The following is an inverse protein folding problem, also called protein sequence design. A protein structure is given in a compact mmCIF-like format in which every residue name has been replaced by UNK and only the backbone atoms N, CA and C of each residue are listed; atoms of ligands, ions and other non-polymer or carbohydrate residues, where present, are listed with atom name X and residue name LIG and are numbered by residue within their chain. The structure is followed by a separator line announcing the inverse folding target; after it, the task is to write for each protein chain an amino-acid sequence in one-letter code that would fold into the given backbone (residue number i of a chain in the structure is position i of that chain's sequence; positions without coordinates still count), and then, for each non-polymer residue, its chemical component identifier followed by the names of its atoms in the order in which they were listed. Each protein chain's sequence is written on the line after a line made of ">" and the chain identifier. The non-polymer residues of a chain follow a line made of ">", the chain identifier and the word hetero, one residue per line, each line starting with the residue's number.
data_IF_154217253299
#
_entry.id   IF_154217253299
#
_cell.length_a   1.000
_cell.length_b   1.000
_cell.length_c   1.000
_cell.angle_alpha   90.00
_cell.angle_beta   90.00
_cell.angle_gamma   90.00
#
_symmetry.space_group_name_H-M   'P 1'
#
loop_
_entity.id
_entity.type
_entity.pdbx_description
1 polymer ?
#
# COMPACT_ATOMS: atom_id res chain seq x y z
N UNK A 1 -6.84 7.66 1.03
CA UNK A 1 -5.66 7.39 0.34
C UNK A 1 -5.02 7.25 1.50
N UNK A 2 -4.44 7.43 2.45
CA UNK A 2 -3.77 7.66 3.70
C UNK A 2 -3.60 6.22 3.81
N UNK A 3 -4.35 5.34 4.04
CA UNK A 3 -4.42 3.91 4.46
C UNK A 3 -3.24 3.23 3.21
N UNK A 4 -3.54 3.00 1.95
CA UNK A 4 -2.32 3.01 0.72
C UNK A 4 -1.70 4.18 0.95
N UNK A 5 -1.11 5.26 1.26
CA UNK A 5 -0.12 5.65 1.31
C UNK A 5 1.31 5.39 2.21
N UNK A 6 0.56 5.02 3.50
CA UNK A 6 0.91 4.64 4.21
C UNK A 6 1.86 2.76 4.30
N UNK A 7 1.07 2.36 3.76
CA UNK A 7 0.99 0.80 3.20
C UNK A 7 2.46 0.98 2.25
N UNK A 8 2.54 1.72 1.21
CA UNK A 8 3.38 1.96 0.20
C UNK A 8 4.62 2.43 0.90
N UNK A 9 4.47 3.48 1.80
CA UNK A 9 5.93 4.05 2.34
C UNK A 9 5.97 3.10 3.25
N UNK A 10 5.47 1.96 3.82
CA UNK A 10 6.32 1.68 4.93
C UNK A 10 7.15 0.30 3.65
N UNK A 11 6.44 -0.53 2.99
CA UNK A 11 6.74 -1.14 1.77
C UNK A 11 7.95 -1.17 1.32
N UNK A 12 8.09 0.36 0.58
CA UNK A 12 9.39 0.74 0.69
C UNK A 12 10.31 1.15 1.60
N UNK A 13 10.23 1.19 2.82
CA UNK A 13 10.95 1.38 3.68
C UNK A 13 11.72 0.08 4.39
N UNK A 14 11.09 -1.21 3.91
CA UNK A 14 10.97 -2.46 3.86
C UNK A 14 12.62 -2.78 3.07
N UNK A 15 11.94 -2.23 1.60
CA UNK A 15 13.08 -2.61 0.74
C UNK A 15 14.12 -2.00 1.00
N UNK A 16 14.44 -0.62 1.50
CA UNK A 16 15.71 -0.30 1.84
C UNK A 16 16.75 -0.73 2.61
N UNK A 17 15.69 -1.39 3.52
CA UNK A 17 16.84 -2.02 4.83
C UNK A 17 17.08 -3.35 3.90
N UNK A 18 16.94 -4.21 3.19
CA UNK A 18 17.00 -5.28 2.51
C UNK A 18 17.72 -5.44 1.02
N UNK A 19 17.63 -4.19 0.48
CA UNK A 19 17.99 -4.43 -0.96
C UNK A 19 19.74 -4.80 -0.94
N UNK A 20 20.04 -5.20 -0.23
CA UNK A 20 21.62 -5.17 -0.03
C UNK A 20 21.81 -7.09 0.03
N UNK A 21 20.68 -7.44 0.57
CA UNK A 21 20.39 -9.03 0.88
C UNK A 21 20.31 -9.66 -1.09
N UNK A 22 19.22 -8.88 -1.21
CA UNK A 22 17.99 -9.16 -2.39
C UNK A 22 17.27 -7.96 -3.43
N UNK A 23 17.94 -7.76 -4.22
CA UNK A 23 17.67 -6.49 -5.37
C UNK A 23 16.21 -6.77 -6.03
N UNK A 24 16.12 -8.41 -6.34
CA UNK A 24 15.38 -8.90 -7.00
C UNK A 24 13.80 -8.64 -6.34
N UNK A 25 13.27 -8.24 -5.13
CA UNK A 25 12.22 -7.84 -4.15
C UNK A 25 11.44 -7.46 -4.84
N UNK A 26 9.71 -7.83 -4.99
CA UNK A 26 8.51 -6.98 -5.82
C UNK A 26 7.65 -7.01 -4.63
N UNK A 27 7.45 -5.64 -4.41
CA UNK A 27 6.25 -5.21 -3.61
C UNK A 27 5.12 -5.18 -4.52
N UNK A 28 4.04 -5.80 -3.74
CA UNK A 28 2.72 -5.83 -4.16
C UNK A 28 2.04 -7.16 -4.20
N UNK A 29 0.42 -7.49 -4.27
CA UNK A 29 -0.35 -6.35 -4.25
C UNK A 29 -0.49 -5.22 -3.42
N UNK A 30 -0.84 -4.15 -3.44
CA UNK A 30 -1.43 -3.34 -2.47
C UNK A 30 -2.96 -3.15 -2.72
N UNK A 31 -3.74 -2.78 -1.85
CA UNK A 31 -5.21 -2.74 -2.03
C UNK A 31 -6.03 -2.55 -1.06
N UNK A 32 -6.85 -2.11 -1.10
CA UNK A 32 -7.67 -1.38 0.26
C UNK A 32 -8.42 -2.58 0.21
N UNK A 33 -8.73 -3.57 2.18
CA UNK A 33 -9.54 -4.10 2.32
C UNK A 33 -10.89 -4.20 2.29
N UNK A 34 -10.77 -2.89 3.50
CA UNK A 34 -11.76 -2.56 4.40
C UNK A 34 -12.01 -1.26 4.21
N UNK A 35 -13.35 -0.50 3.99
CA UNK A 35 -13.29 0.97 4.55
C UNK A 35 -15.04 1.10 5.47
N UNK A 36 -14.44 1.68 6.52
CA UNK A 36 -15.91 2.00 6.61
C UNK A 36 -16.20 3.72 6.98
N UNK A 37 -17.72 3.98 6.48
CA UNK A 37 -17.82 5.20 6.53
C UNK A 37 -18.16 6.08 5.04
N UNK A 38 -18.72 7.09 4.82
CA UNK A 38 -18.52 7.85 3.60
C UNK A 38 -20.00 6.95 2.30
N UNK A 39 -21.06 8.47 1.95
CA UNK A 39 -22.19 8.18 1.42
C UNK A 39 -21.17 7.51 0.36
N UNK A 40 -21.51 6.69 -0.39
CA UNK A 40 -21.58 6.19 -2.34
C UNK A 40 -22.98 6.84 -2.74
N UNK A 41 -22.43 8.03 -3.11
CA UNK A 41 -23.44 8.33 -3.63
C UNK A 41 -23.30 7.68 -4.85
N UNK A 42 -24.42 7.30 -5.06
CA UNK A 42 -24.97 6.01 -6.49
C UNK A 42 -25.96 6.98 -7.18
N UNK A 43 -25.36 8.18 -7.41
CA UNK A 43 -25.70 9.13 -8.34
C UNK A 43 -25.14 9.40 -9.69
N UNK A 44 -25.00 8.05 -10.52
CA UNK A 44 -24.72 7.69 -11.66
C UNK A 44 -26.15 7.18 -12.55
#
# INVERSE_FOLDING_TARGET
>A
MEALTAVSATAVTVYDMCKSVDEGMIIGPIMLIEKTGGVLSNDF
#
